data_IF_265025843605
#
_entry.id   IF_265025843605
#
_cell.length_a   1.000
_cell.length_b   1.000
_cell.length_c   1.000
_cell.angle_alpha   90.00
_cell.angle_beta   90.00
_cell.angle_gamma   90.00
#
_symmetry.space_group_name_H-M   'P 1'
#
loop_
_entity.id
_entity.type
_entity.pdbx_description
1 polymer ?
#
# COMPACT_ATOMS: atom_id res chain seq x y z
N UNK A 1 -39.78 10.34 -3.38
CA UNK A 1 -39.47 11.25 -3.24
C UNK A 1 -37.80 11.77 -2.45
N UNK A 2 -36.62 10.78 -2.62
CA UNK A 2 -36.25 10.78 -3.70
C UNK A 2 -35.49 9.76 -3.94
N UNK A 3 -35.35 9.38 -4.92
CA UNK A 3 -35.19 8.16 -5.60
C UNK A 3 -32.84 8.35 -5.74
N UNK A 4 -32.51 7.97 -4.97
CA UNK A 4 -30.85 8.04 -5.36
C UNK A 4 -30.25 6.61 -5.56
N UNK A 5 -31.23 6.39 -6.63
CA UNK A 5 -30.53 5.02 -7.27
C UNK A 5 -29.32 5.57 -8.59
N UNK A 6 -28.18 5.04 -8.33
CA UNK A 6 -27.54 5.00 -9.54
C UNK A 6 -26.71 5.80 -10.33
N UNK A 7 -25.80 7.11 -10.05
CA UNK A 7 -24.70 7.33 -10.95
C UNK A 7 -23.27 7.48 -10.17
N UNK A 8 -22.49 6.89 -9.52
CA UNK A 8 -21.43 6.95 -8.90
C UNK A 8 -20.53 7.07 -10.00
N UNK A 9 -19.86 7.85 -9.96
CA UNK A 9 -18.51 7.15 -11.54
C UNK A 9 -17.92 6.45 -11.17
N UNK A 10 -17.64 6.01 -12.58
CA UNK A 10 -16.25 4.84 -12.34
C UNK A 10 -15.10 4.85 -11.63
N UNK A 11 -14.83 3.97 -10.83
CA UNK A 11 -14.05 4.29 -9.65
C UNK A 11 -12.59 4.78 -10.13
N UNK A 12 -12.21 4.83 -11.50
CA UNK A 12 -11.27 4.71 -11.99
C UNK A 12 -11.20 6.36 -12.48
N UNK A 13 -12.24 7.13 -12.59
CA UNK A 13 -11.73 8.55 -12.57
C UNK A 13 -12.26 9.27 -11.04
N UNK A 14 -12.08 8.99 -10.11
CA UNK A 14 -12.18 9.52 -8.66
C UNK A 14 -11.15 10.05 -8.18
N UNK A 15 -11.08 11.50 -7.95
CA UNK A 15 -9.83 11.24 -6.93
C UNK A 15 -9.46 10.75 -5.78
N UNK A 16 -8.44 11.04 -4.95
CA UNK A 16 -8.20 10.27 -3.59
C UNK A 16 -8.91 10.53 -2.79
N UNK A 17 -9.26 12.19 -2.50
CA UNK A 17 -10.16 12.10 -1.12
C UNK A 17 -11.57 11.32 -1.32
N UNK A 18 -12.24 11.28 -2.66
CA UNK A 18 -13.68 11.18 -3.02
C UNK A 18 -13.62 9.49 -2.92
N UNK A 19 -12.42 8.63 -3.64
CA UNK A 19 -12.35 7.24 -3.14
C UNK A 19 -12.64 6.72 -1.42
N UNK A 20 -11.72 7.32 -1.23
CA UNK A 20 -11.43 7.20 0.42
C UNK A 20 -12.76 7.48 1.19
N UNK A 21 -13.83 8.54 0.50
CA UNK A 21 -14.73 8.90 1.48
C UNK A 21 -15.85 8.08 0.76
N UNK A 22 -15.73 7.73 -0.06
CA UNK A 22 -16.62 6.90 -0.47
C UNK A 22 -16.21 5.17 0.04
N UNK A 23 -15.33 4.75 0.32
CA UNK A 23 -14.43 3.46 0.60
C UNK A 23 -14.91 3.40 2.44
N UNK A 24 -14.86 4.42 2.94
CA UNK A 24 -15.47 4.60 4.05
C UNK A 24 -16.83 4.48 4.27
N UNK A 25 -17.77 5.14 3.50
CA UNK A 25 -19.14 4.61 3.73
C UNK A 25 -19.46 3.50 3.25
N UNK A 26 -18.85 2.43 2.03
CA UNK A 26 -18.57 1.35 1.85
C UNK A 26 -18.79 0.25 2.82
N UNK A 27 -17.59 0.73 3.85
CA UNK A 27 -17.29 -0.28 5.07
C UNK A 27 -17.85 0.48 6.16
N UNK A 28 -18.92 1.55 6.02
CA UNK A 28 -19.65 1.72 7.70
C UNK A 28 -21.12 1.09 7.32
N UNK A 29 -21.39 0.68 5.75
CA UNK A 29 -22.34 -0.37 5.75
C UNK A 29 -22.63 -1.43 5.85
N UNK A 30 -20.88 -2.26 5.16
CA UNK A 30 -20.94 -3.60 5.78
C UNK A 30 -20.71 -3.66 7.49
N UNK A 31 -20.20 -3.13 8.14
CA UNK A 31 -20.38 -3.16 9.30
C UNK A 31 -21.37 -2.71 10.44
N UNK A 32 -22.28 -2.55 9.88
CA UNK A 32 -23.71 -2.19 10.01
C UNK A 32 -24.51 -3.32 10.29
N UNK A 33 -24.05 -4.42 9.07
CA UNK A 33 -24.71 -5.59 9.09
C UNK A 33 -26.36 -5.47 8.32
N UNK A 34 -27.01 -6.38 8.15
CA UNK A 34 -28.86 -6.22 7.93
C UNK A 34 -28.86 -6.18 6.60
N UNK A 35 -28.20 -6.43 5.93
CA UNK A 35 -27.66 -6.44 4.21
C UNK A 35 -27.82 -8.14 3.63
N UNK A 36 -28.38 -8.36 2.84
CA UNK A 36 -28.26 -10.12 2.32
C UNK A 36 -26.70 -10.23 1.79
N UNK A 37 -26.35 -11.28 1.78
CA UNK A 37 -25.22 -11.82 1.37
C UNK A 37 -24.15 -11.37 -0.02
N UNK A 38 -25.32 -11.33 -0.90
CA UNK A 38 -25.72 -10.25 -1.99
C UNK A 38 -25.12 -8.76 -2.44
N UNK A 39 -25.83 -8.45 -1.57
CA UNK A 39 -25.42 -7.02 -0.84
C UNK A 39 -24.18 -6.91 -0.53
N UNK A 40 -23.97 -7.79 0.29
CA UNK A 40 -22.55 -8.06 0.89
C UNK A 40 -21.42 -7.87 0.24
N UNK A 41 -21.77 -8.97 -0.58
CA UNK A 41 -20.39 -9.34 -1.72
C UNK A 41 -20.59 -7.83 -2.77
N UNK A 42 -21.20 -7.41 -3.17
CA UNK A 42 -21.35 -6.05 -4.24
C UNK A 42 -20.81 -4.90 -3.53
N UNK A 43 -21.04 -4.73 -2.07
CA UNK A 43 -20.14 -3.90 -1.15
C UNK A 43 -19.21 -4.05 -1.23
N UNK A 44 -18.30 -5.26 -0.76
CA UNK A 44 -16.95 -5.63 -0.68
C UNK A 44 -16.25 -5.50 -1.81
N UNK A 45 -16.51 -5.85 -3.39
CA UNK A 45 -16.57 -5.92 -4.40
C UNK A 45 -15.81 -4.05 -4.77
N UNK A 46 -16.89 -3.76 -4.41
CA UNK A 46 -16.75 -2.03 -4.38
C UNK A 46 -15.57 -1.14 -3.64
N UNK A 47 -15.34 -2.02 -2.78
CA UNK A 47 -14.52 -1.59 -1.68
C UNK A 47 -13.24 -1.94 -1.94
N UNK A 48 -12.51 -3.10 -2.93
CA UNK A 48 -11.88 -3.68 -3.62
C UNK A 48 -11.17 -2.71 -4.48
N UNK A 49 -12.53 -2.46 -5.71
CA UNK A 49 -12.14 -0.87 -6.81
C UNK A 49 -11.75 0.30 -5.89
N UNK A 50 -12.56 0.69 -5.03
CA UNK A 50 -11.74 1.92 -4.72
C UNK A 50 -10.55 1.88 -3.75
N UNK A 51 -10.15 1.06 -2.96
CA UNK A 51 -9.05 0.79 -2.36
C UNK A 51 -8.06 0.61 -3.48
N UNK A 52 -8.24 -0.02 -4.65
CA UNK A 52 -7.19 -0.28 -5.65
C UNK A 52 -7.06 1.78 -6.66
N UNK A 53 -7.59 2.14 -6.13
CA UNK A 53 -7.87 3.65 -7.07
C UNK A 53 -7.21 4.13 -6.17
N UNK A 54 -7.39 4.18 -4.48
CA UNK A 54 -6.54 4.58 -3.34
C UNK A 54 -5.17 4.73 -3.43
N UNK A 55 -4.95 3.26 -4.09
CA UNK A 55 -2.93 2.28 -4.24
C UNK A 55 -2.79 3.11 -5.54
N UNK A 56 -3.20 2.87 -6.41
CA UNK A 56 -2.69 3.52 -7.63
C UNK A 56 -2.52 5.17 -7.39
N UNK A 57 -3.13 6.34 -6.96
CA UNK A 57 -3.24 7.60 -6.49
C UNK A 57 -2.32 8.29 -5.39
N UNK A 58 -1.86 6.99 -4.53
CA UNK A 58 -0.97 7.28 -3.60
C UNK A 58 0.45 6.62 -4.53
N UNK A 59 0.75 5.88 -5.29
CA UNK A 59 1.76 5.19 -5.82
C UNK A 59 2.03 6.07 -6.98
N UNK A 60 1.25 6.92 -7.76
CA UNK A 60 1.36 7.99 -8.48
C UNK A 60 1.95 9.27 -7.68
N UNK A 61 1.76 9.76 -7.06
CA UNK A 61 2.03 10.39 -5.81
C UNK A 61 3.67 10.30 -5.62
N UNK A 62 3.72 9.48 -5.22
CA UNK A 62 5.37 8.62 -4.63
C UNK A 62 6.38 9.12 -6.02
N UNK A 63 5.41 8.11 -7.12
CA UNK A 63 6.27 8.34 -7.86
C UNK A 63 7.72 10.07 -8.42
N UNK A 64 5.97 11.13 -8.54
CA UNK A 64 6.76 12.30 -8.50
C UNK A 64 7.42 12.81 -7.74
N UNK A 65 7.55 12.47 -6.64
CA UNK A 65 8.51 13.05 -5.28
C UNK A 65 9.83 12.13 -5.62
N UNK A 66 9.63 11.42 -5.93
CA UNK A 66 11.32 10.02 -5.52
C UNK A 66 11.64 10.45 -7.41
N UNK A 67 10.78 11.47 -8.06
CA UNK A 67 11.37 11.92 -9.72
C UNK A 67 12.75 13.07 -9.01
N UNK A 68 11.51 14.08 -8.41
CA UNK A 68 11.99 15.55 -7.57
C UNK A 68 13.16 15.47 -7.02
N UNK A 69 13.24 13.95 -5.95
CA UNK A 69 14.12 14.37 -5.12
C UNK A 69 15.44 13.94 -5.89
N UNK A 70 15.41 12.91 -6.98
CA UNK A 70 16.21 12.60 -7.85
C UNK A 70 17.09 13.36 -8.77
N UNK A 71 16.13 14.50 -9.33
CA UNK A 71 16.85 15.52 -10.00
C UNK A 71 17.63 17.00 -8.95
N UNK A 72 17.18 16.69 -7.64
CA UNK A 72 17.91 17.55 -7.00
C UNK A 72 18.92 16.79 -6.25
N UNK A 73 19.13 15.27 -6.57
CA UNK A 73 20.23 14.64 -5.85
C UNK A 73 21.31 14.40 -6.79
N UNK A 74 21.25 14.85 -8.22
CA UNK A 74 22.10 15.15 -9.21
C UNK A 74 23.13 16.12 -8.69
N UNK A 75 22.98 16.81 -7.67
CA UNK A 75 23.77 18.26 -7.79
C UNK A 75 24.83 17.97 -6.75
N UNK A 76 24.66 16.89 -5.75
CA UNK A 76 25.69 16.93 -4.77
C UNK A 76 26.18 15.05 -4.66
N UNK A 77 26.74 14.56 -5.91
CA UNK A 77 27.51 13.10 -5.94
C UNK A 77 28.55 14.15 -7.20
N UNK A 78 29.64 14.84 -5.68
CA UNK A 78 31.43 14.73 -5.97
C UNK A 78 31.65 14.64 -4.75
N UNK A 79 32.55 13.54 -4.29
CA UNK A 79 33.08 13.77 -2.61
C UNK A 79 32.03 12.69 -2.17
N UNK A 80 32.78 11.57 -1.32
CA UNK A 80 33.57 11.20 -1.54
C UNK A 80 33.69 9.44 -1.30
N UNK A 81 34.71 8.95 -1.94
CA UNK A 81 35.00 7.14 -1.48
C UNK A 81 36.01 7.91 -0.33
N UNK A 82 35.87 6.94 0.66
CA UNK A 82 36.67 6.65 1.71
C UNK A 82 36.34 5.13 2.39
N UNK A 83 36.58 4.39 1.94
CA UNK A 83 36.59 2.57 2.56
C UNK A 83 36.68 2.59 4.32
N UNK A 84 35.95 1.83 4.92
CA UNK A 84 36.88 0.75 5.60
C UNK A 84 36.06 -0.61 5.64
N UNK A 85 37.57 -1.68 4.87
CA UNK A 85 37.21 -3.05 5.31
C UNK A 85 37.09 -3.12 6.51
N UNK A 86 36.21 -3.86 7.27
CA UNK A 86 35.65 -4.67 8.43
C UNK A 86 35.54 -6.21 7.80
N UNK A 87 36.81 -7.14 7.16
CA UNK A 87 37.12 -8.23 8.37
C UNK A 87 35.95 -9.18 8.75
N UNK A 88 36.69 -10.59 8.07
CA UNK A 88 35.94 -11.69 8.21
C UNK A 88 36.77 -12.51 9.22
N UNK A 89 35.71 -12.45 10.73
CA UNK A 89 36.06 -13.13 11.88
C UNK A 89 35.35 -13.79 12.19
N UNK A 90 34.46 -14.91 12.21
CA UNK A 90 34.20 -15.58 12.78
C UNK A 90 34.16 -17.32 12.41
N UNK A 91 34.81 -18.10 13.09
CA UNK A 91 34.97 -19.23 12.92
C UNK A 91 34.24 -20.03 14.15
N UNK A 92 32.97 -21.13 13.67
CA UNK A 92 32.18 -21.16 14.52
C UNK A 92 33.18 -23.01 14.88
N UNK A 93 33.65 -22.96 16.08
CA UNK A 93 34.35 -24.33 16.22
C UNK A 93 33.76 -25.30 17.34
N UNK A 94 33.81 -26.42 16.61
CA UNK A 94 32.86 -27.91 16.97
C UNK A 94 33.02 -27.83 18.39
N UNK A 95 31.72 -28.75 18.92
CA UNK A 95 31.79 -29.46 20.09
C UNK A 95 30.61 -29.62 20.91
N UNK A 96 29.80 -31.17 20.92
CA UNK A 96 29.43 -31.32 21.93
C UNK A 96 28.50 -32.57 21.46
N UNK A 97 29.10 -33.86 20.97
CA UNK A 97 28.59 -34.91 22.39
C UNK A 97 26.98 -35.22 22.81
N UNK A 98 26.30 -36.52 22.56
CA UNK A 98 25.67 -37.28 22.74
C UNK A 98 25.12 -37.68 21.72
N UNK A 99 25.18 -39.40 21.45
CA UNK A 99 25.57 -40.45 22.90
C UNK A 99 24.24 -40.90 23.68
N UNK A 100 23.93 -42.20 22.80
CA UNK A 100 22.52 -43.18 22.95
C UNK A 100 20.95 -43.12 22.70
N UNK A 101 20.35 -43.67 22.11
CA UNK A 101 20.37 -45.30 22.49
C UNK A 101 19.43 -45.47 21.17
#
# INVERSE_FOLDING_TARGET
MTDTSTDAPPAGEMGYEQARDELVAVVRRLEAGGSTLEESLALWERGEELAAVCRRRLEGARARLDAVLAEDGEGTADGTADGVAGDEGAADGAGAANGRE
#
